data_IF_528130835594
#
_entry.id   IF_528130835594
#
_cell.length_a   1.000
_cell.length_b   1.000
_cell.length_c   1.000
_cell.angle_alpha   90.00
_cell.angle_beta   90.00
_cell.angle_gamma   90.00
#
_symmetry.space_group_name_H-M   'P 1'
#
loop_
_entity.id
_entity.type
_entity.pdbx_description
1 polymer ?
#
# COMPACT_ATOMS: atom_id res chain seq x y z
N UNK A 1 -22.10 -3.23 15.28
CA UNK A 1 -21.18 -2.49 14.76
C UNK A 1 -20.96 -2.13 13.59
N UNK A 2 -20.93 -0.79 13.60
CA UNK A 2 -20.74 0.50 12.31
C UNK A 2 -19.84 -0.44 11.70
N UNK A 3 -19.57 -0.15 10.43
CA UNK A 3 -18.92 -0.75 9.37
C UNK A 3 -18.97 0.37 8.20
N UNK A 4 -18.13 -0.04 7.47
CA UNK A 4 -17.69 0.48 5.82
C UNK A 4 -17.36 -0.24 4.91
N UNK A 5 -17.04 -0.19 3.51
CA UNK A 5 -16.54 -0.87 2.61
C UNK A 5 -15.33 -0.17 1.56
N UNK A 6 -14.07 -0.93 1.41
CA UNK A 6 -13.24 -0.41 1.17
C UNK A 6 -13.18 -0.94 0.30
N UNK A 7 -12.32 -0.41 -1.00
CA UNK A 7 -11.53 -0.97 -2.42
C UNK A 7 -10.55 -1.83 -1.48
N UNK A 8 -10.10 -3.40 -2.03
CA UNK A 8 -9.12 -3.89 -2.47
C UNK A 8 -8.58 -4.12 -3.52
N UNK A 9 -7.21 -4.15 -3.71
CA UNK A 9 -6.72 -4.37 -5.26
C UNK A 9 -6.49 -5.92 -5.37
N UNK A 10 -7.32 -6.21 -6.52
CA UNK A 10 -6.97 -7.98 -6.49
C UNK A 10 -5.23 -8.15 -7.23
N UNK A 11 -4.66 -7.12 -7.48
CA UNK A 11 -3.01 -6.83 -7.83
C UNK A 11 -2.12 -6.86 -6.50
N UNK A 12 -1.33 -7.79 -6.08
CA UNK A 12 -0.28 -7.44 -5.25
C UNK A 12 0.43 -6.52 -5.07
N UNK A 13 0.80 -5.52 -4.06
CA UNK A 13 1.85 -4.30 -4.34
C UNK A 13 3.48 -5.29 -4.25
N UNK A 14 4.05 -5.49 -5.54
CA UNK A 14 5.09 -6.15 -5.27
C UNK A 14 6.29 -6.08 -6.11
N UNK A 15 7.53 -6.38 -6.41
CA UNK A 15 8.40 -6.41 -7.06
C UNK A 15 7.91 -7.10 -8.27
N UNK A 16 7.66 -6.90 -9.58
CA UNK A 16 7.68 -7.66 -10.24
C UNK A 16 5.96 -7.70 -11.34
N UNK A 17 5.15 -7.53 -10.18
CA UNK A 17 3.79 -7.38 -11.49
C UNK A 17 3.39 -6.20 -11.09
N UNK A 18 2.84 -5.46 -11.48
CA UNK A 18 2.05 -4.39 -12.39
C UNK A 18 0.72 -3.98 -10.65
N UNK A 19 0.67 -3.09 -10.04
CA UNK A 19 -0.45 -2.94 -9.27
C UNK A 19 -1.41 -2.09 -11.02
N UNK A 20 -2.33 -2.45 -10.93
CA UNK A 20 -3.42 -2.19 -11.77
C UNK A 20 -4.38 -1.37 -10.98
N UNK A 21 -4.76 -0.05 -11.02
CA UNK A 21 -5.60 0.75 -10.33
C UNK A 21 -7.09 0.73 -10.76
N UNK A 22 -7.05 0.82 -12.23
CA UNK A 22 -8.61 0.66 -12.88
C UNK A 22 -9.80 -0.07 -11.68
N UNK A 23 -11.01 0.46 -12.26
CA UNK A 23 -11.77 -0.13 -11.31
C UNK A 23 -12.31 -1.60 -11.20
N UNK A 24 -11.99 -2.29 -12.01
CA UNK A 24 -12.03 -3.92 -12.11
C UNK A 24 -10.75 -4.44 -11.42
N UNK A 25 -9.88 -3.29 -11.26
CA UNK A 25 -8.83 -4.42 -10.29
C UNK A 25 -9.21 -4.32 -9.23
N UNK A 26 -10.44 -3.57 -8.60
CA UNK A 26 -10.75 -3.91 -7.15
C UNK A 26 -12.04 -4.83 -6.24
N UNK A 27 -12.16 -5.36 -5.60
CA UNK A 27 -13.30 -5.56 -5.33
C UNK A 27 -13.76 -5.15 -3.69
N UNK A 28 -15.11 -4.82 -3.38
CA UNK A 28 -15.15 -3.89 -1.74
C UNK A 28 -15.15 -4.84 -1.09
N UNK A 29 -14.42 -4.77 0.14
CA UNK A 29 -14.46 -5.51 1.53
C UNK A 29 -15.79 -4.60 2.81
N UNK A 30 -16.27 -5.40 3.79
CA UNK A 30 -16.42 -4.61 4.34
C UNK A 30 -15.70 -4.71 6.00
N UNK A 31 -15.38 -3.65 6.40
CA UNK A 31 -14.86 -3.34 7.29
C UNK A 31 -14.97 -2.87 8.69
N UNK A 32 -14.72 -2.73 10.25
CA UNK A 32 -14.61 -2.05 11.29
C UNK A 32 -14.74 -0.43 10.72
N UNK A 33 -16.14 0.29 10.87
CA UNK A 33 -15.50 1.86 10.81
C UNK A 33 -14.90 2.27 12.09
N UNK A 34 -13.87 2.49 11.88
CA UNK A 34 -12.68 3.42 12.86
C UNK A 34 -11.83 4.58 12.30
N UNK A 35 -11.09 5.01 13.06
CA UNK A 35 -10.42 6.47 12.95
C UNK A 35 -9.73 6.34 11.67
N UNK A 36 -8.80 4.86 11.57
CA UNK A 36 -7.99 4.85 10.49
C UNK A 36 -8.90 4.37 9.62
N UNK A 37 -9.57 3.17 9.18
CA UNK A 37 -10.64 3.02 8.07
C UNK A 37 -10.99 4.18 7.27
N UNK A 38 -11.61 5.03 8.46
CA UNK A 38 -12.26 6.12 7.91
C UNK A 38 -11.30 6.82 6.65
N UNK A 39 -10.21 6.91 7.19
CA UNK A 39 -8.50 7.92 6.30
C UNK A 39 -8.64 6.82 4.76
N UNK A 40 -8.91 5.60 4.66
CA UNK A 40 -8.59 4.95 3.90
C UNK A 40 -9.09 5.23 2.41
N UNK A 41 -8.56 5.30 1.46
CA UNK A 41 -9.26 5.85 -0.01
C UNK A 41 -9.08 3.77 -0.69
N UNK A 42 -7.88 3.12 -0.27
CA UNK A 42 -8.41 1.71 -0.66
C UNK A 42 -7.19 0.94 0.05
N UNK A 43 -7.25 -0.05 -0.12
CA UNK A 43 -6.66 -1.08 0.12
C UNK A 43 -5.27 -1.95 -1.03
N UNK A 44 -4.03 -2.06 -0.26
CA UNK A 44 -3.86 -3.07 -1.28
C UNK A 44 -2.82 -4.26 -0.64
N UNK A 45 -2.86 -5.71 -1.12
CA UNK A 45 -1.92 -6.41 -0.13
C UNK A 45 -0.66 -6.65 -0.64
N UNK A 46 0.28 -6.57 0.74
CA UNK A 46 1.74 -6.84 0.42
C UNK A 46 2.16 -7.93 -0.46
N UNK A 47 2.93 -8.23 -0.75
CA UNK A 47 3.66 -9.55 -1.50
C UNK A 47 5.03 -9.34 -1.21
N UNK A 48 6.20 -10.43 -0.92
CA UNK A 48 7.50 -10.39 -0.85
C UNK A 48 7.70 -9.68 0.28
N UNK A 49 9.08 -9.84 0.49
CA UNK A 49 9.82 -9.04 1.75
C UNK A 49 10.53 -7.91 2.09
N UNK A 50 10.41 -7.06 1.38
CA UNK A 50 11.29 -5.55 1.10
C UNK A 50 10.59 -4.89 1.89
N UNK A 51 9.23 -4.81 2.72
CA UNK A 51 9.39 -4.00 3.62
C UNK A 51 9.48 -4.44 5.08
N UNK A 52 9.61 -5.63 5.69
CA UNK A 52 10.10 -6.28 6.54
C UNK A 52 11.41 -5.61 7.09
N UNK A 53 10.88 -5.43 8.52
CA UNK A 53 9.95 -6.24 9.35
C UNK A 53 8.44 -5.29 9.72
N UNK A 54 8.37 -4.21 8.87
CA UNK A 54 7.10 -3.19 9.20
C UNK A 54 6.18 -4.08 8.56
N UNK A 55 6.04 -4.32 7.40
CA UNK A 55 5.00 -4.75 6.78
C UNK A 55 5.60 -6.54 6.18
N UNK A 56 4.92 -7.73 5.99
CA UNK A 56 5.27 -8.94 5.64
C UNK A 56 4.38 -9.57 4.58
N UNK A 57 4.64 -10.24 3.99
CA UNK A 57 3.83 -11.07 2.82
C UNK A 57 2.61 -11.55 3.45
N UNK A 58 1.36 -10.91 2.40
CA UNK A 58 0.20 -11.65 2.85
C UNK A 58 -0.29 -9.86 4.05
N UNK A 59 0.24 -9.05 3.87
CA UNK A 59 -0.87 -7.96 5.04
C UNK A 59 -1.20 -7.64 3.67
N UNK A 60 -2.70 -6.44 4.71
CA UNK A 60 -3.32 -5.60 4.13
C UNK A 60 -2.89 -4.54 4.66
N UNK A 61 -2.55 -3.23 3.45
CA UNK A 61 -2.20 -1.93 4.21
C UNK A 61 -3.50 -0.99 3.19
N UNK A 62 -3.21 0.06 4.16
CA UNK A 62 -4.87 0.87 3.93
C UNK A 62 -3.66 1.78 3.33
N UNK A 63 -4.34 2.75 1.67
CA UNK A 63 -3.60 3.76 1.52
C UNK A 63 -4.83 4.89 1.70
N UNK A 64 -4.15 5.78 1.81
CA UNK A 64 -4.65 7.07 1.39
C UNK A 64 -4.43 8.26 0.72
N UNK A 65 -5.41 9.20 0.33
CA UNK A 65 -5.22 10.30 -0.52
C UNK A 65 -4.27 11.85 0.53
N UNK A 66 -3.94 11.17 1.64
CA UNK A 66 -3.14 12.32 1.94
C UNK A 66 -1.61 11.91 1.75
N UNK A 67 -1.20 13.37 1.60
CA UNK A 67 -0.22 14.06 1.02
C UNK A 67 1.12 12.92 1.68
N UNK A 68 1.85 12.68 0.89
CA UNK A 68 3.63 11.60 0.91
C UNK A 68 4.16 12.48 1.08
N UNK A 69 5.20 12.85 2.60
CA UNK A 69 6.33 13.24 2.78
C UNK A 69 7.34 12.30 2.47
N UNK A 70 8.71 13.12 3.06
CA UNK A 70 9.84 12.53 3.01
C UNK A 70 9.86 11.61 4.40
N UNK A 71 10.04 10.14 4.39
CA UNK A 71 9.93 8.95 5.43
C UNK A 71 8.21 8.74 5.80
N UNK A 72 7.68 8.99 4.77
CA UNK A 72 6.31 8.69 4.81
C UNK A 72 6.52 7.14 4.05
N UNK A 73 5.49 6.18 4.79
CA UNK A 73 5.45 5.35 3.20
C UNK A 73 4.54 5.10 2.33
N UNK A 74 4.70 4.76 0.91
CA UNK A 74 4.00 5.23 0.10
C UNK A 74 3.62 4.12 -0.81
N UNK A 75 2.35 4.26 -1.55
CA UNK A 75 2.27 3.00 -2.63
C UNK A 75 2.47 3.59 -3.95
N UNK A 76 3.53 3.16 -4.94
CA UNK A 76 4.36 3.65 -5.90
C UNK A 76 3.89 3.02 -6.58
N UNK A 77 4.17 3.36 -8.02
CA UNK A 77 4.22 2.77 -9.03
C UNK A 77 5.58 3.21 -9.98
N UNK A 78 6.26 2.43 -10.42
CA UNK A 78 7.10 2.37 -11.40
C UNK A 78 7.73 1.44 -12.44
N UNK A 79 7.37 2.18 -13.57
CA UNK A 79 7.30 0.93 -14.98
C UNK A 79 6.37 0.00 -14.78
N UNK A 80 5.11 0.46 -14.35
CA UNK A 80 3.77 -0.19 -14.54
C UNK A 80 3.76 -1.28 -13.21
N UNK A 81 4.90 -1.15 -12.35
CA UNK A 81 4.76 -2.29 -11.27
C UNK A 81 4.50 -1.63 -10.02
N UNK A 82 3.69 -1.60 -9.04
CA UNK A 82 3.48 -1.10 -7.73
C UNK A 82 4.30 -1.67 -7.10
N UNK A 83 4.93 -0.73 -5.76
CA UNK A 83 5.22 -0.92 -4.85
C UNK A 83 5.26 -0.19 -3.79
N UNK A 84 5.26 -0.93 -2.46
CA UNK A 84 5.24 -0.52 -1.23
C UNK A 84 6.85 -0.03 -1.04
N UNK A 85 7.14 1.32 -0.22
CA UNK A 85 8.42 1.91 0.43
C UNK A 85 8.02 3.03 0.75
N UNK A 86 9.08 3.24 1.44
CA UNK A 86 9.75 4.50 2.36
C UNK A 86 10.25 5.85 1.50
N UNK A 87 9.76 6.99 1.52
CA UNK A 87 10.13 7.71 0.67
C UNK A 87 11.38 8.31 1.56
N UNK A 88 12.52 8.02 1.03
CA UNK A 88 13.75 9.07 1.18
C UNK A 88 14.12 10.24 0.61
N UNK A 89 15.49 10.44 0.92
CA UNK A 89 15.93 11.87 0.23
C UNK A 89 16.52 11.57 -1.46
N UNK A 90 15.77 11.65 -2.30
CA UNK A 90 15.73 11.16 -3.67
C UNK A 90 15.88 9.60 -3.85
N UNK A 91 15.10 9.21 -2.58
CA UNK A 91 15.14 7.53 -2.99
C UNK A 91 14.06 6.66 -2.57
N UNK A 92 13.62 5.80 -2.92
CA UNK A 92 12.61 5.07 -2.81
C UNK A 92 13.24 3.62 -1.68
N UNK A 93 13.05 3.56 -0.08
CA UNK A 93 13.53 2.96 0.27
C UNK A 93 12.71 1.37 0.82
N UNK A 94 13.45 0.36 0.92
CA UNK A 94 12.84 -0.64 1.64
C UNK A 94 13.21 -0.44 2.88
N UNK A 95 12.78 -1.11 3.80
CA UNK A 95 12.66 -1.59 5.02
C UNK A 95 13.59 -2.42 5.20
N UNK A 96 13.86 -3.74 4.46
CA UNK A 96 14.64 -4.88 4.21
C UNK A 96 15.72 -4.65 3.55
N UNK A 97 17.25 -4.46 4.50
CA UNK A 97 18.22 -4.00 4.12
C UNK A 97 19.00 -4.45 2.80
N UNK A 98 18.25 -5.78 2.37
CA UNK A 98 18.91 -6.59 1.48
C UNK A 98 18.41 -6.12 -0.07
N UNK A 99 17.40 -5.20 0.40
CA UNK A 99 17.15 -4.50 -1.31
C UNK A 99 18.15 -3.06 -1.35
N UNK A 100 18.65 -2.98 -2.36
CA UNK A 100 18.93 -1.07 -2.74
C UNK A 100 18.23 -0.35 -3.15
N UNK A 101 18.44 1.11 -2.63
CA UNK A 101 17.19 1.91 -2.87
C UNK A 101 17.23 2.43 -4.46
N UNK A 102 16.13 2.39 -4.73
CA UNK A 102 15.76 2.98 -6.43
C UNK A 102 15.32 4.50 -6.03
N UNK A 103 16.01 5.12 -7.48
CA UNK A 103 16.31 6.39 -7.85
C UNK A 103 14.73 7.48 -7.58
N UNK A 104 14.54 8.37 -7.31
CA UNK A 104 13.01 8.62 -7.18
C UNK A 104 13.01 9.93 -8.51
N UNK A 105 12.43 9.77 -9.93
CA UNK A 105 12.61 10.21 -10.77
C UNK A 105 10.94 10.62 -11.32
N UNK A 106 11.17 10.96 -12.35
CA UNK A 106 9.87 10.98 -12.95
C UNK A 106 8.97 10.43 -13.54
N UNK A 107 9.54 8.86 -13.80
CA UNK A 107 8.75 7.68 -13.55
C UNK A 107 8.46 7.22 -12.61
N UNK A 108 8.68 7.85 -11.68
CA UNK A 108 7.91 7.16 -10.29
C UNK A 108 6.42 8.08 -10.20
N UNK A 109 5.38 7.33 -9.71
CA UNK A 109 4.31 8.11 -9.93
C UNK A 109 3.88 7.38 -8.48
N UNK A 110 3.75 8.22 -6.89
CA UNK A 110 2.80 8.40 -6.05
C UNK A 110 1.44 8.28 -6.03
N UNK A 111 0.55 6.68 -5.47
CA UNK A 111 -0.45 6.83 -5.87
C UNK A 111 -1.00 7.05 -4.37
N UNK A 112 -0.60 7.03 -2.97
CA UNK A 112 -0.95 7.59 -1.72
C UNK A 112 -0.29 7.00 -0.96
N UNK A 113 -0.51 6.92 0.17
CA UNK A 113 0.31 7.32 1.58
C UNK A 113 -0.59 6.30 1.92
N UNK A 114 0.86 4.72 2.65
CA UNK A 114 0.52 4.48 3.51
C UNK A 114 0.02 4.12 4.94
N UNK A 115 -0.97 4.02 5.18
CA UNK A 115 -1.28 5.00 6.68
C UNK A 115 -1.35 3.47 7.56
N UNK A 116 -1.11 2.44 7.59
CA UNK A 116 -0.87 0.89 8.50
C UNK A 116 -1.76 -0.11 7.99
N UNK A 117 -1.53 -1.45 8.58
CA UNK A 117 -1.71 -2.94 8.65
C UNK A 117 -3.58 -2.65 8.54
N UNK A 118 -4.46 -2.77 7.78
CA UNK A 118 -5.61 -3.40 8.28
C UNK A 118 -5.64 -4.51 9.04
N UNK A 119 -5.90 -4.40 9.77
CA UNK A 119 -5.87 -5.59 10.86
C UNK A 119 -7.04 -6.35 10.57
N UNK A 120 -6.67 -7.93 10.95
CA UNK A 120 -7.52 -8.83 10.29
C UNK A 120 -8.93 -8.93 11.20
N UNK A 121 -8.94 -9.10 12.26
CA UNK A 121 -10.41 -8.41 13.23
C UNK A 121 -10.69 -7.41 12.32
N UNK A 122 -10.50 -6.45 11.92
CA UNK A 122 -11.39 -5.48 11.54
C UNK A 122 -11.87 -6.13 9.96
N UNK A 123 -11.71 -7.40 9.48
CA UNK A 123 -12.05 -7.62 8.18
C UNK A 123 -13.64 -8.20 8.44
N UNK A 124 -14.76 -7.61 8.39
CA UNK A 124 -15.80 -8.43 8.29
C UNK A 124 -16.48 -9.20 7.44
N UNK A 125 -15.97 -9.05 6.08
CA UNK A 125 -16.58 -9.62 5.13
C UNK A 125 -15.66 -9.16 3.83
N UNK A 126 -14.77 -10.36 3.24
CA UNK A 126 -13.82 -10.43 1.76
C UNK A 126 -14.76 -10.41 0.54
#
# INVERSE_FOLDING_TARGET
MLHIFLPLSEQPASAGTGVYLGPEAFHSIKVVKNSKTLRAAFCVRVSGDSMEPIYTDGDIVMVSKESVLQDDIALVTLDGCGYVKRMGDMYLVSENKKYKPIPYDENVIVNGRVIGVLRPEWILEM
#
